data_IF_470972047670
#
_entry.id   IF_470972047670
#
_cell.length_a   1.000
_cell.length_b   1.000
_cell.length_c   1.000
_cell.angle_alpha   90.00
_cell.angle_beta   90.00
_cell.angle_gamma   90.00
#
_symmetry.space_group_name_H-M   'P 1'
#
loop_
_entity.id
_entity.type
_entity.pdbx_description
1 polymer ?
#
# COMPACT_ATOMS: atom_id res chain seq x y z
N UNK A 1 -1.45 -22.83 20.54
CA UNK A 1 -1.76 -21.46 19.17
C UNK A 1 -2.25 -21.90 18.78
N UNK A 2 -2.66 -21.09 17.54
CA UNK A 2 -3.90 -20.78 16.75
C UNK A 2 -3.35 -21.79 15.58
N UNK A 3 -4.10 -22.16 14.89
CA UNK A 3 -4.02 -22.93 13.58
C UNK A 3 -3.98 -21.62 12.41
N UNK A 4 -2.68 -22.27 11.80
CA UNK A 4 -2.70 -21.36 10.51
C UNK A 4 -3.81 -20.84 9.93
N UNK A 5 -5.28 -21.70 9.28
CA UNK A 5 -6.36 -21.30 9.23
C UNK A 5 -7.08 -20.46 9.26
N UNK A 6 -7.31 -20.42 11.18
CA UNK A 6 -7.78 -19.76 12.09
C UNK A 6 -6.89 -18.11 11.78
N UNK A 7 -5.87 -18.23 11.96
CA UNK A 7 -5.20 -16.71 11.54
C UNK A 7 -5.52 -16.24 10.33
N UNK A 8 -5.52 -16.69 9.13
CA UNK A 8 -5.86 -16.72 7.94
C UNK A 8 -7.18 -16.11 7.56
N UNK A 9 -8.01 -17.05 8.52
CA UNK A 9 -9.83 -16.50 8.27
C UNK A 9 -9.54 -15.05 9.05
N UNK A 10 -8.83 -14.51 9.98
CA UNK A 10 -9.37 -13.28 11.05
C UNK A 10 -8.31 -12.53 9.78
N UNK A 11 -7.42 -12.74 9.11
CA UNK A 11 -7.15 -11.76 8.58
C UNK A 11 -8.10 -11.55 7.23
N UNK A 12 -8.73 -12.10 6.68
CA UNK A 12 -9.32 -12.07 5.38
C UNK A 12 -10.97 -11.32 5.64
N UNK A 13 -11.60 -11.92 6.73
CA UNK A 13 -12.30 -11.46 7.24
C UNK A 13 -11.81 -9.71 7.91
N UNK A 14 -11.09 -9.24 8.58
CA UNK A 14 -10.61 -7.56 8.87
C UNK A 14 -10.13 -6.80 7.75
N UNK A 15 -9.75 -7.83 6.40
CA UNK A 15 -8.95 -6.80 5.46
C UNK A 15 -9.91 -6.88 3.92
N UNK A 16 -10.69 -8.16 3.62
CA UNK A 16 -11.12 -7.94 2.41
C UNK A 16 -12.71 -8.26 3.36
N UNK A 17 -13.93 -8.90 3.70
CA UNK A 17 -14.83 -8.52 4.45
C UNK A 17 -15.00 -7.17 5.20
N UNK A 18 -13.98 -5.93 5.39
CA UNK A 18 -14.20 -5.32 6.27
C UNK A 18 -14.27 -5.13 7.72
N UNK A 19 -14.36 -6.70 8.64
CA UNK A 19 -14.65 -6.94 10.03
C UNK A 19 -13.43 -6.73 10.55
N UNK A 20 -14.08 -5.65 11.51
CA UNK A 20 -13.16 -4.82 12.57
C UNK A 20 -12.89 -6.27 13.77
N UNK A 21 -11.90 -6.23 14.31
CA UNK A 21 -11.06 -7.05 15.37
C UNK A 21 -12.41 -7.51 16.66
N UNK A 22 -12.92 -6.13 16.87
CA UNK A 22 -13.84 -6.25 18.05
C UNK A 22 -15.19 -6.74 17.62
N UNK A 23 -15.75 -6.82 16.25
CA UNK A 23 -16.55 -8.00 15.95
C UNK A 23 -16.51 -9.01 15.96
N UNK A 24 -15.21 -9.36 15.25
CA UNK A 24 -14.81 -10.97 15.43
C UNK A 24 -14.80 -11.18 16.33
N UNK A 25 -14.18 -10.29 17.71
CA UNK A 25 -14.52 -10.86 18.93
C UNK A 25 -15.97 -11.17 19.79
N UNK A 26 -16.94 -10.47 19.25
CA UNK A 26 -17.82 -10.83 19.49
C UNK A 26 -18.64 -11.86 18.94
N UNK A 27 -18.37 -12.40 17.93
CA UNK A 27 -18.52 -13.11 16.86
C UNK A 27 -18.34 -14.61 17.71
N UNK A 28 -17.02 -14.38 17.91
CA UNK A 28 -16.62 -16.19 18.39
C UNK A 28 -17.11 -16.13 20.00
N UNK A 29 -17.52 -15.12 20.43
CA UNK A 29 -18.09 -15.66 21.72
C UNK A 29 -19.01 -15.75 21.87
N UNK A 30 -20.14 -15.05 20.98
CA UNK A 30 -21.73 -15.72 20.23
C UNK A 30 -21.21 -17.67 20.20
N UNK A 31 -20.47 -17.89 19.92
CA UNK A 31 -20.12 -19.42 19.22
C UNK A 31 -19.23 -20.17 20.14
N UNK A 32 -19.37 -19.58 21.08
CA UNK A 32 -18.51 -19.97 22.43
C UNK A 32 -16.87 -19.97 22.86
N UNK A 33 -16.42 -19.50 22.11
CA UNK A 33 -14.59 -19.00 21.84
C UNK A 33 -14.70 -17.66 22.25
N UNK A 34 -13.51 -18.08 23.63
CA UNK A 34 -13.15 -16.61 24.34
C UNK A 34 -11.53 -15.88 23.72
N UNK A 35 -11.81 -15.31 22.29
CA UNK A 35 -10.53 -14.63 21.58
C UNK A 35 -10.56 -13.26 22.09
N UNK A 36 -9.82 -12.45 22.94
CA UNK A 36 -9.49 -10.91 22.41
C UNK A 36 -9.44 -10.69 21.27
N UNK A 37 -9.75 -9.43 21.53
CA UNK A 37 -9.49 -8.27 20.26
C UNK A 37 -7.75 -8.11 20.42
N UNK A 38 -6.91 -8.07 21.56
CA UNK A 38 -5.81 -7.95 21.27
C UNK A 38 -5.24 -9.07 20.98
N UNK A 39 -5.83 -10.65 21.40
CA UNK A 39 -5.09 -11.79 20.90
C UNK A 39 -5.61 -12.03 19.19
N UNK A 40 -6.48 -11.61 18.59
CA UNK A 40 -6.71 -11.47 17.44
C UNK A 40 -6.07 -10.23 16.51
N UNK A 41 -5.29 -9.01 17.33
CA UNK A 41 -4.51 -8.16 16.61
C UNK A 41 -3.24 -8.56 16.72
N UNK A 42 -2.57 -9.38 18.03
CA UNK A 42 -1.16 -9.77 18.10
C UNK A 42 -0.94 -11.38 16.46
N UNK A 43 -1.71 -11.72 16.22
CA UNK A 43 -1.79 -12.59 15.12
C UNK A 43 -1.77 -12.16 13.53
N UNK A 44 -2.40 -11.07 13.71
CA UNK A 44 -2.39 -10.35 12.44
C UNK A 44 -1.28 -9.48 12.65
N UNK A 45 -0.79 -8.96 13.32
CA UNK A 45 0.91 -8.57 13.43
C UNK A 45 1.74 -9.74 13.11
N UNK A 46 2.17 -10.80 14.29
CA UNK A 46 3.00 -11.97 13.59
C UNK A 46 2.85 -12.48 12.40
N UNK A 47 1.65 -12.53 11.93
CA UNK A 47 1.60 -12.85 10.33
C UNK A 47 1.88 -12.15 9.51
N UNK A 48 1.87 -11.06 9.18
CA UNK A 48 2.08 -10.08 8.95
C UNK A 48 4.14 -10.08 8.70
N UNK A 49 4.71 -10.18 10.09
CA UNK A 49 6.29 -10.00 10.18
C UNK A 49 6.65 -11.27 8.83
N UNK A 50 5.70 -11.93 9.06
CA UNK A 50 5.77 -14.01 8.49
C UNK A 50 5.92 -13.46 6.94
N UNK A 51 5.12 -12.40 6.58
CA UNK A 51 4.77 -12.47 5.06
C UNK A 51 6.31 -11.20 4.95
N UNK A 52 6.37 -10.57 5.37
CA UNK A 52 7.70 -9.35 4.97
C UNK A 52 8.74 -10.11 3.98
N UNK A 53 9.18 -11.52 3.81
CA UNK A 53 10.21 -12.10 2.81
C UNK A 53 9.17 -11.77 1.22
N UNK A 54 8.15 -11.96 1.42
CA UNK A 54 7.43 -12.10 0.12
C UNK A 54 6.90 -11.18 0.08
N UNK A 55 6.65 -9.97 0.36
CA UNK A 55 6.50 -8.79 0.18
C UNK A 55 7.84 -8.39 -0.65
N UNK A 56 8.63 -8.45 -0.22
CA UNK A 56 9.90 -8.16 -0.58
C UNK A 56 10.58 -8.78 -2.27
N UNK A 57 9.77 -10.04 -2.23
CA UNK A 57 9.95 -10.68 -3.28
C UNK A 57 9.02 -9.55 -4.02
N UNK A 58 7.48 -9.46 -4.17
CA UNK A 58 6.85 -9.01 -4.78
C UNK A 58 7.55 -7.53 -5.60
N UNK A 59 8.04 -6.60 -4.36
CA UNK A 59 8.51 -5.53 -4.36
C UNK A 59 9.69 -5.66 -5.54
N UNK A 60 10.33 -6.68 -5.52
CA UNK A 60 11.69 -7.16 -6.19
C UNK A 60 11.14 -7.22 -7.94
N UNK A 61 9.64 -7.64 -7.83
CA UNK A 61 9.39 -7.80 -9.16
C UNK A 61 8.62 -6.95 -9.66
N UNK A 62 7.94 -6.26 -8.98
CA UNK A 62 7.44 -4.74 -9.29
C UNK A 62 8.44 -3.78 -9.89
N UNK A 63 9.69 -4.01 -9.15
CA UNK A 63 10.78 -2.64 -9.71
C UNK A 63 11.69 -3.27 -11.13
N UNK A 64 11.52 -4.23 -11.48
CA UNK A 64 11.86 -4.66 -12.67
C UNK A 64 11.01 -4.60 -13.48
N UNK A 65 9.67 -4.17 -13.31
CA UNK A 65 9.12 -3.84 -14.75
C UNK A 65 9.24 -2.53 -15.59
N UNK A 66 9.33 -2.30 -16.98
CA UNK A 66 9.75 -1.06 -17.64
C UNK A 66 8.97 -0.11 -17.39
N UNK A 67 7.37 0.03 -16.55
CA UNK A 67 6.97 0.97 -16.44
C UNK A 67 6.32 0.51 -15.13
N UNK A 68 6.55 1.74 -14.37
CA UNK A 68 5.46 1.79 -13.01
C UNK A 68 4.27 2.70 -12.76
N UNK A 69 3.65 2.48 -12.37
CA UNK A 69 2.82 3.79 -11.78
C UNK A 69 2.63 3.85 -10.14
N UNK A 70 2.28 5.05 -9.71
CA UNK A 70 2.50 5.60 -8.20
C UNK A 70 1.45 6.13 -7.76
N UNK A 71 0.55 6.06 -7.10
CA UNK A 71 -0.28 6.77 -6.44
C UNK A 71 -0.24 7.00 -5.17
N UNK A 72 -0.54 8.03 -4.69
CA UNK A 72 -0.83 8.17 -2.64
C UNK A 72 -2.59 8.84 -2.48
N UNK A 73 -2.91 7.91 -1.41
CA UNK A 73 -3.88 8.71 -0.72
C UNK A 73 -3.84 8.85 0.95
N UNK A 74 -4.39 10.20 1.61
CA UNK A 74 -3.97 9.91 2.52
C UNK A 74 -4.64 9.12 3.90
N UNK A 75 -4.47 9.09 4.30
CA UNK A 75 -4.61 7.80 5.54
C UNK A 75 -4.70 8.72 6.90
N UNK A 76 -5.64 9.25 8.02
CA UNK A 76 -5.47 8.92 9.36
C UNK A 76 -4.97 7.99 10.37
N UNK A 77 -3.87 8.62 10.73
CA UNK A 77 -3.00 7.51 11.91
C UNK A 77 -3.35 8.37 12.85
N UNK A 78 -3.62 7.20 14.38
CA UNK A 78 -3.51 7.93 15.82
C UNK A 78 -1.95 7.78 16.18
N UNK A 79 -1.29 9.15 16.68
CA UNK A 79 -0.56 9.27 17.39
C UNK A 79 0.59 8.82 17.08
N UNK A 80 1.26 8.79 15.63
CA UNK A 80 2.62 8.03 14.93
C UNK A 80 3.40 9.43 15.23
N UNK A 81 4.68 9.49 15.43
CA UNK A 81 6.13 10.17 15.84
C UNK A 81 6.28 10.30 14.05
N UNK A 82 6.37 11.54 13.64
CA UNK A 82 7.23 11.80 12.45
C UNK A 82 8.72 11.41 12.63
N UNK A 83 9.57 11.68 11.68
CA UNK A 83 11.20 12.12 12.03
C UNK A 83 11.40 12.87 12.69
N UNK A 84 11.10 14.31 12.38
CA UNK A 84 10.93 15.05 12.89
C UNK A 84 10.48 15.36 14.90
N UNK A 85 10.14 14.19 15.08
CA UNK A 85 9.55 13.79 16.23
C UNK A 85 7.86 14.36 16.95
N UNK A 86 7.54 14.99 15.75
CA UNK A 86 6.04 15.83 15.76
C UNK A 86 5.58 14.63 15.68
N UNK A 87 4.02 14.54 16.31
CA UNK A 87 3.23 14.01 16.38
C UNK A 87 2.61 14.11 14.74
N UNK A 88 2.49 13.12 14.23
CA UNK A 88 1.19 13.31 13.05
C UNK A 88 0.17 12.27 12.95
N UNK A 89 -1.24 13.25 12.57
CA UNK A 89 -2.08 12.50 12.61
C UNK A 89 -2.58 12.21 11.08
N UNK A 90 -1.70 12.43 10.30
CA UNK A 90 -1.87 11.69 8.91
C UNK A 90 -0.46 11.20 8.43
N UNK A 91 -0.85 9.82 7.84
CA UNK A 91 0.19 8.72 6.98
C UNK A 91 -0.28 8.81 5.69
N UNK A 92 0.47 8.10 4.61
CA UNK A 92 -0.22 8.16 3.05
C UNK A 92 0.49 6.40 2.74
N UNK A 93 -1.56 6.22 2.17
CA UNK A 93 -1.08 4.88 1.75
C UNK A 93 -0.95 5.26 0.22
N UNK A 94 0.45 4.23 -0.25
CA UNK A 94 1.05 4.10 -1.31
C UNK A 94 0.21 2.83 -2.00
N UNK A 95 -0.22 3.46 -3.00
CA UNK A 95 -0.22 2.13 -4.62
C UNK A 95 0.44 2.35 -5.47
N UNK A 96 1.21 0.93 -5.69
CA UNK A 96 2.40 1.22 -6.50
C UNK A 96 1.88 -0.19 -7.38
N UNK A 97 2.03 -0.23 -8.60
CA UNK A 97 1.23 -1.02 -9.62
C UNK A 97 2.16 -1.20 -10.70
N UNK A 98 3.07 -2.45 -11.15
CA UNK A 98 4.03 -2.91 -12.40
C UNK A 98 3.63 -4.23 -13.05
N UNK A 99 4.47 -4.36 -14.32
CA UNK A 99 3.89 -5.51 -15.30
C UNK A 99 4.89 -6.55 -14.95
N UNK A 100 4.66 -7.68 -14.88
CA UNK A 100 5.50 -8.73 -15.14
C UNK A 100 4.98 -9.48 -15.72
N UNK A 101 6.10 -9.83 -16.84
CA UNK A 101 5.40 -11.18 -17.43
C UNK A 101 6.16 -12.46 -17.47
N UNK A 102 5.15 -13.12 -17.19
CA UNK A 102 5.13 -14.79 -16.99
C UNK A 102 5.28 -15.90 -18.02
N UNK A 103 7.14 -15.93 -18.45
CA UNK A 103 7.45 -16.95 -19.48
C UNK A 103 6.92 -18.33 -19.63
N UNK A 104 6.28 -18.82 -18.73
CA UNK A 104 5.28 -20.01 -18.74
C UNK A 104 3.75 -20.00 -18.98
N UNK A 105 3.08 -18.73 -18.87
CA UNK A 105 1.91 -18.92 -19.42
C UNK A 105 1.70 -17.96 -20.53
N UNK A 106 3.11 -17.11 -20.97
CA UNK A 106 3.09 -15.84 -21.60
C UNK A 106 2.41 -14.95 -21.67
N UNK A 107 1.67 -14.68 -20.42
CA UNK A 107 1.02 -13.73 -20.27
C UNK A 107 1.68 -12.56 -18.74
N UNK A 108 1.38 -11.47 -19.32
CA UNK A 108 1.63 -10.67 -18.41
C UNK A 108 0.55 -10.24 -17.28
N UNK A 109 1.20 -9.77 -16.11
CA UNK A 109 0.29 -9.79 -14.86
C UNK A 109 0.65 -8.85 -14.13
N UNK A 110 -0.28 -7.97 -14.25
CA UNK A 110 -0.17 -6.47 -13.11
C UNK A 110 0.09 -7.03 -11.75
N UNK A 111 1.04 -6.45 -10.99
CA UNK A 111 1.35 -6.25 -9.33
C UNK A 111 0.96 -5.34 -9.06
N UNK A 112 -0.02 -5.03 -8.19
CA UNK A 112 -0.39 -4.04 -6.95
C UNK A 112 0.26 -4.25 -5.72
N UNK A 113 0.69 -3.05 -5.29
CA UNK A 113 1.21 -3.55 -4.05
C UNK A 113 1.07 -2.42 -3.03
N UNK A 114 0.13 -2.58 -2.24
CA UNK A 114 -0.38 -1.22 -1.17
C UNK A 114 0.66 -1.00 -0.06
N UNK A 115 1.48 -0.10 0.35
CA UNK A 115 2.62 0.33 1.55
C UNK A 115 1.73 1.57 2.07
N UNK A 116 1.92 1.56 4.17
CA UNK A 116 1.85 2.42 4.36
C UNK A 116 3.45 3.17 4.55
N UNK A 117 3.27 4.62 4.19
CA UNK A 117 4.71 5.40 4.21
C UNK A 117 4.43 6.37 5.38
N UNK A 118 4.86 7.10 6.08
CA UNK A 118 5.14 8.14 6.77
C UNK A 118 5.34 9.83 5.96
N UNK A 119 5.06 10.15 5.14
CA UNK A 119 5.50 11.00 4.27
C UNK A 119 5.52 11.52 3.06
N UNK A 120 5.90 12.34 2.42
CA UNK A 120 6.04 12.45 1.33
C UNK A 120 6.89 13.10 0.96
N UNK A 121 8.71 13.38 1.59
CA UNK A 121 9.65 13.77 1.07
C UNK A 121 10.31 13.07 0.06
N UNK A 122 11.00 13.77 -0.52
CA UNK A 122 11.80 13.05 -1.88
C UNK A 122 12.45 11.58 -1.49
N UNK A 123 13.04 12.32 -0.49
CA UNK A 123 13.99 10.76 0.10
C UNK A 123 12.99 9.25 0.04
N UNK A 124 11.55 9.85 1.03
CA UNK A 124 11.01 8.61 1.17
C UNK A 124 10.15 8.08 -0.41
N UNK A 125 10.15 9.12 -1.07
CA UNK A 125 9.22 8.61 -2.48
C UNK A 125 10.22 7.59 -3.20
N UNK A 126 11.48 7.82 -3.24
CA UNK A 126 12.52 7.06 -3.85
C UNK A 126 13.11 6.62 -2.89
N UNK A 127 12.55 5.72 -1.94
CA UNK A 127 13.41 4.65 -0.90
C UNK A 127 13.50 3.34 -1.66
N UNK A 128 12.30 2.83 -1.66
CA UNK A 128 12.12 1.50 -2.59
C UNK A 128 12.83 1.66 -4.14
N UNK A 129 12.61 3.03 -4.73
CA UNK A 129 13.15 3.23 -6.33
C UNK A 129 14.92 2.23 -6.04
N UNK A 130 15.34 3.47 -5.27
CA UNK A 130 16.89 3.41 -4.90
C UNK A 130 17.02 1.67 -4.52
N UNK A 131 16.26 1.35 -3.37
CA UNK A 131 16.43 0.12 -2.82
C UNK A 131 16.64 -1.26 -4.34
N UNK A 132 15.87 -1.41 -5.13
CA UNK A 132 15.32 -2.30 -5.72
C UNK A 132 16.11 -1.64 -7.09
N UNK A 133 16.83 -0.68 -7.30
CA UNK A 133 17.59 -0.18 -8.51
C UNK A 133 16.76 0.37 -9.10
N UNK A 134 15.77 0.88 -9.50
CA UNK A 134 14.56 1.03 -10.63
C UNK A 134 15.43 2.43 -11.47
N UNK A 135 15.34 2.33 -12.85
CA UNK A 135 15.96 3.09 -13.32
C UNK A 135 15.09 3.12 -14.96
N UNK A 136 13.77 2.78 -14.80
CA UNK A 136 12.92 3.04 -16.03
C UNK A 136 11.65 4.10 -15.08
N UNK A 137 10.66 3.42 -16.41
CA UNK A 137 9.36 4.74 -16.48
C UNK A 137 8.62 4.81 -15.32
N UNK A 138 8.27 6.02 -14.76
CA UNK A 138 7.70 6.25 -13.46
C UNK A 138 6.41 7.09 -13.69
N UNK A 139 5.54 6.68 -13.67
CA UNK A 139 4.09 7.44 -14.07
C UNK A 139 3.42 8.02 -12.59
N UNK A 140 3.06 8.54 -12.45
CA UNK A 140 2.24 9.80 -11.25
C UNK A 140 1.73 10.60 -11.05
N UNK A 141 0.85 11.46 -10.50
CA UNK A 141 0.01 12.39 -9.91
C UNK A 141 0.52 13.94 -10.40
N UNK A 142 1.66 13.66 -10.70
CA UNK A 142 2.67 15.27 -11.00
C UNK A 142 3.14 15.85 -9.71
N UNK A 143 3.09 15.07 -8.69
CA UNK A 143 3.64 15.67 -7.18
C UNK A 143 5.14 15.85 -7.53
N UNK A 144 4.82 17.62 -6.72
CA UNK A 144 6.86 17.77 -7.14
C UNK A 144 7.74 16.96 -6.84
N UNK A 145 7.46 16.19 -5.83
CA UNK A 145 8.32 15.41 -5.19
C UNK A 145 8.99 14.26 -6.45
N UNK A 146 8.42 14.01 -7.39
CA UNK A 146 8.37 13.43 -8.30
C UNK A 146 9.28 13.80 -9.83
N UNK A 147 9.08 14.67 -9.72
CA UNK A 147 9.31 15.74 -10.94
C UNK A 147 10.98 15.65 -11.31
N UNK A 148 11.50 15.51 -10.06
CA UNK A 148 12.86 15.32 -10.53
C UNK A 148 13.63 13.74 -11.06
N UNK A 149 12.63 13.01 -11.64
CA UNK A 149 13.12 12.04 -11.93
C UNK A 149 12.89 11.86 -13.48
N UNK A 150 14.04 11.81 -14.12
CA UNK A 150 14.27 11.57 -15.26
C UNK A 150 13.29 10.78 -16.60
N UNK A 151 13.21 9.89 -15.70
CA UNK A 151 11.93 8.95 -17.16
C UNK A 151 10.24 8.95 -15.87
N UNK A 152 10.22 10.46 -15.71
CA UNK A 152 8.96 10.87 -15.05
C UNK A 152 7.74 10.98 -16.06
N UNK A 153 6.67 10.27 -16.06
CA UNK A 153 5.48 11.04 -17.17
C UNK A 153 3.95 10.69 -16.02
N UNK A 154 3.63 12.33 -16.32
CA UNK A 154 2.25 12.57 -15.62
C UNK A 154 1.15 11.36 -16.50
N UNK A 155 0.03 11.46 -15.17
CA UNK A 155 -0.53 10.36 -15.09
C UNK A 155 -1.96 11.36 -16.32
N UNK A 156 -2.20 11.37 -17.29
CA UNK A 156 -2.98 11.82 -18.36
C UNK A 156 -4.35 12.06 -17.31
N UNK A 157 -4.67 11.13 -17.04
CA UNK A 157 -6.40 11.31 -15.65
C UNK A 157 -5.94 12.52 -14.90
N UNK A 158 -5.23 12.76 -13.96
CA UNK A 158 -4.88 13.68 -13.52
C UNK A 158 -4.80 15.39 -13.78
N UNK A 159 -4.22 15.23 -15.43
CA UNK A 159 -4.53 16.12 -16.12
C UNK A 159 -5.47 16.35 -16.72
N UNK A 160 -6.47 16.00 -17.23
CA UNK A 160 -7.78 15.61 -17.56
C UNK A 160 -8.66 16.39 -16.53
N UNK A 161 -8.71 15.78 -15.20
CA UNK A 161 -9.18 16.41 -14.09
C UNK A 161 -8.80 17.96 -13.16
N UNK A 162 -7.40 18.43 -13.74
CA UNK A 162 -7.80 19.93 -13.31
C UNK A 162 -8.08 20.65 -14.05
N UNK A 163 -7.68 20.26 -15.64
CA UNK A 163 -8.37 20.79 -17.04
C UNK A 163 -9.95 20.97 -16.60
N UNK A 164 -10.73 20.15 -16.12
CA UNK A 164 -12.03 20.03 -15.88
C UNK A 164 -12.50 20.87 -14.92
N UNK A 165 -11.36 20.60 -13.62
CA UNK A 165 -11.81 21.65 -12.63
C UNK A 165 -12.08 23.51 -12.87
N UNK A 166 -11.26 23.66 -13.94
CA UNK A 166 -10.71 25.47 -14.66
C UNK A 166 -12.16 25.51 -15.28
N UNK A 167 -12.51 24.42 -16.13
CA UNK A 167 -13.80 24.75 -17.29
C UNK A 167 -15.14 24.87 -16.29
N UNK A 168 -15.52 23.84 -14.55
CA UNK A 168 -16.04 24.26 -14.17
C UNK A 168 -16.36 26.04 -13.36
N UNK A 169 -15.09 26.02 -13.20
CA UNK A 169 -14.98 27.90 -12.37
C UNK A 169 -15.78 28.69 -13.54
N UNK A 170 -15.51 28.37 -14.91
CA UNK A 170 -15.34 29.76 -16.22
C UNK A 170 -17.32 29.46 -16.42
N UNK A 171 -18.06 28.81 -15.43
CA UNK A 171 -19.48 28.39 -15.10
C UNK A 171 -20.14 29.44 -14.37
#
# INVERSE_FOLDING_TARGET
GASPSLVAGVVVSKFDDHLPLYRQEEIFRREGYFLSRQKLASWVITYYEQLLPFIDYLKKRIYRSAFISKDETRVSVLNVKGPSGKVSKNGFMYITIGDTYDVQTRKTHSLVLLDYIQGRSREVLFEDMGKYGYTFHLMTDGLKGYLSYDKHCVCWVHAVRQLKKILKLNK
#
